data_IF_530432788565
#
_entry.id   IF_530432788565
#
_cell.length_a   1.000
_cell.length_b   1.000
_cell.length_c   1.000
_cell.angle_alpha   90.00
_cell.angle_beta   90.00
_cell.angle_gamma   90.00
#
_symmetry.space_group_name_H-M   'P 1'
#
loop_
_entity.id
_entity.type
_entity.pdbx_description
1 polymer ?
#
# COMPACT_ATOMS: atom_id res chain seq x y z
N UNK A 1 24.65 2.41 -26.67
CA UNK A 1 23.77 0.64 -26.46
C UNK A 1 23.76 0.63 -25.06
N UNK A 2 24.41 1.15 -24.15
CA UNK A 2 24.44 1.22 -22.62
C UNK A 2 23.07 1.95 -21.80
N UNK A 3 22.92 3.58 -22.58
CA UNK A 3 21.68 3.62 -22.28
C UNK A 3 19.98 2.77 -22.78
N UNK A 4 20.54 2.42 -23.90
CA UNK A 4 18.82 1.32 -24.35
C UNK A 4 18.94 0.35 -23.37
N UNK A 5 19.72 -0.32 -22.93
CA UNK A 5 20.07 -1.12 -21.62
C UNK A 5 18.97 -0.83 -20.48
N UNK A 6 19.17 0.49 -20.17
CA UNK A 6 18.26 1.14 -19.29
C UNK A 6 16.81 1.18 -19.51
N UNK A 7 16.65 1.09 -20.48
CA UNK A 7 14.89 0.75 -21.04
C UNK A 7 14.40 0.26 -19.92
N UNK A 8 14.50 -1.50 -20.20
CA UNK A 8 14.27 -2.44 -19.45
C UNK A 8 14.12 -2.23 -18.01
N UNK A 9 14.91 -1.53 -17.25
CA UNK A 9 14.67 -0.94 -15.64
C UNK A 9 13.21 -0.54 -15.29
N UNK A 10 12.31 -0.04 -16.54
CA UNK A 10 10.88 -0.03 -16.08
C UNK A 10 10.20 -1.14 -16.12
N UNK A 11 10.39 -2.14 -16.59
CA UNK A 11 9.77 -3.58 -17.22
C UNK A 11 9.08 -4.28 -15.74
N UNK A 12 10.18 -4.30 -14.80
CA UNK A 12 9.27 -4.96 -13.20
C UNK A 12 8.27 -3.88 -12.20
N UNK A 13 8.67 -2.59 -13.27
CA UNK A 13 7.30 -1.33 -12.43
C UNK A 13 5.99 -2.08 -12.65
N UNK A 14 5.98 -2.59 -14.33
CA UNK A 14 4.72 -2.78 -15.08
C UNK A 14 4.43 -3.82 -14.76
N UNK A 15 5.53 -4.94 -14.79
CA UNK A 15 5.13 -6.13 -13.99
C UNK A 15 4.17 -6.55 -12.83
N UNK A 16 4.67 -5.63 -11.66
CA UNK A 16 4.20 -5.30 -10.46
C UNK A 16 3.08 -4.48 -10.90
N UNK A 17 2.86 -3.52 -11.20
CA UNK A 17 1.65 -2.83 -11.54
C UNK A 17 -0.21 -3.55 -11.95
N UNK A 18 0.93 -4.57 -13.20
CA UNK A 18 -0.27 -5.73 -13.53
C UNK A 18 -0.75 -6.49 -12.72
N UNK A 19 0.40 -7.24 -12.05
CA UNK A 19 -0.05 -8.09 -11.07
C UNK A 19 0.11 -7.86 -9.55
N UNK A 20 0.46 -7.01 -8.75
CA UNK A 20 0.39 -6.96 -7.83
C UNK A 20 0.30 -5.85 -7.36
N UNK A 21 -0.24 -4.72 -7.84
CA UNK A 21 -0.77 -4.01 -7.12
C UNK A 21 -2.12 -3.53 -7.68
N UNK A 22 -2.77 -4.50 -8.39
CA UNK A 22 -4.17 -4.70 -8.73
C UNK A 22 -4.80 -3.58 -9.51
N UNK A 23 -4.14 -3.81 -10.64
CA UNK A 23 -4.33 -2.59 -11.75
C UNK A 23 -5.66 -3.49 -12.17
N UNK A 24 -5.55 -4.81 -12.69
CA UNK A 24 -6.52 -5.60 -13.07
C UNK A 24 -7.34 -5.65 -12.43
N UNK A 25 -7.76 -5.52 -11.02
CA UNK A 25 -9.07 -5.53 -9.96
C UNK A 25 -9.83 -4.06 -10.06
N UNK A 26 -9.20 -3.14 -11.09
CA UNK A 26 -10.07 -1.39 -10.73
C UNK A 26 -11.18 -1.85 -11.86
N UNK A 27 -12.00 -1.80 -11.77
CA UNK A 27 -13.65 -1.92 -12.37
C UNK A 27 -14.09 -0.35 -12.02
N UNK A 28 -13.63 0.46 -12.30
CA UNK A 28 -14.34 2.15 -12.38
C UNK A 28 -15.07 2.34 -13.49
N UNK A 29 -16.32 2.61 -13.78
CA UNK A 29 -16.99 3.39 -14.82
C UNK A 29 -16.74 4.42 -15.90
N UNK A 30 -15.72 5.36 -15.37
CA UNK A 30 -15.50 6.51 -16.52
C UNK A 30 -13.72 6.53 -16.12
N UNK A 31 -13.31 6.37 -17.68
CA UNK A 31 -11.83 6.66 -17.54
C UNK A 31 -11.14 7.12 -16.97
N UNK A 32 -11.61 8.59 -16.57
CA UNK A 32 -10.84 9.82 -15.45
C UNK A 32 -11.06 9.10 -14.46
N UNK A 33 -11.99 8.37 -13.52
CA UNK A 33 -12.06 7.41 -12.65
C UNK A 33 -10.71 6.33 -11.94
N UNK A 34 -10.52 5.80 -13.52
CA UNK A 34 -9.92 4.43 -13.86
C UNK A 34 -8.25 5.12 -13.56
N UNK A 35 -8.00 6.19 -14.47
CA UNK A 35 -6.54 7.23 -14.48
C UNK A 35 -6.30 7.25 -12.89
N UNK A 36 -7.28 8.23 -12.01
CA UNK A 36 -6.84 8.34 -11.05
C UNK A 36 -6.71 7.66 -9.76
N UNK A 37 -7.44 6.33 -9.69
CA UNK A 37 -7.28 5.56 -9.11
C UNK A 37 -5.95 4.78 -9.41
N UNK A 38 -5.78 4.55 -10.77
CA UNK A 38 -4.55 4.25 -10.84
C UNK A 38 -3.13 4.65 -10.34
N UNK A 39 -2.86 6.11 -10.17
CA UNK A 39 -2.90 7.28 -9.96
C UNK A 39 -2.22 6.91 -8.36
N UNK A 40 -3.23 6.80 -7.37
CA UNK A 40 -3.21 6.70 -6.12
C UNK A 40 -3.02 4.75 -5.80
N UNK A 41 -3.17 4.10 -6.29
CA UNK A 41 -2.48 2.83 -6.17
C UNK A 41 -0.87 2.75 -6.81
N UNK A 42 -0.69 3.48 -7.57
CA UNK A 42 1.12 3.54 -7.94
C UNK A 42 1.51 4.23 -7.12
N UNK A 43 1.00 5.28 -6.56
CA UNK A 43 1.79 6.60 -5.13
C UNK A 43 1.59 6.13 -3.83
N UNK A 44 0.75 4.90 -3.31
CA UNK A 44 0.47 4.06 -2.03
C UNK A 44 1.97 3.34 -2.55
N UNK A 45 1.84 2.03 -3.57
CA UNK A 45 3.33 1.37 -3.72
C UNK A 45 4.20 1.88 -3.50
N UNK A 46 4.65 3.23 -4.18
CA UNK A 46 5.76 3.61 -4.20
C UNK A 46 6.39 4.30 -2.36
N UNK A 47 5.70 4.67 -2.23
CA UNK A 47 5.07 4.87 -0.51
C UNK A 47 5.41 3.65 0.40
N UNK A 48 5.05 2.25 -0.23
CA UNK A 48 5.16 1.40 0.74
C UNK A 48 6.89 0.97 0.23
N UNK A 49 7.57 1.41 -0.84
CA UNK A 49 9.20 0.89 -1.12
C UNK A 49 10.05 2.30 -0.50
N UNK A 50 9.39 3.56 -0.45
CA UNK A 50 9.94 4.42 0.30
C UNK A 50 10.24 3.84 1.92
N UNK A 51 9.05 3.52 2.72
CA UNK A 51 9.30 2.81 4.04
C UNK A 51 9.89 1.57 3.84
N UNK A 52 9.78 0.40 3.33
CA UNK A 52 10.93 -0.20 3.14
C UNK A 52 12.40 0.01 3.18
N UNK A 53 12.62 1.25 2.47
CA UNK A 53 14.03 1.39 2.20
C UNK A 53 14.42 2.36 3.20
N UNK A 54 13.55 2.96 4.04
CA UNK A 54 14.17 3.96 5.27
C UNK A 54 13.51 3.08 6.50
N UNK A 55 12.92 2.12 7.20
CA UNK A 55 12.35 1.55 8.54
C UNK A 55 12.38 0.47 8.45
N UNK A 56 13.06 -0.12 7.79
CA UNK A 56 13.38 -1.85 7.57
C UNK A 56 13.53 -1.81 8.78
N UNK A 57 14.55 -1.06 9.67
CA UNK A 57 14.95 -1.81 10.93
C UNK A 57 13.89 -1.84 12.08
N UNK A 58 12.85 -0.92 11.87
CA UNK A 58 11.26 -0.81 12.59
C UNK A 58 10.14 -1.27 12.48
N UNK A 59 10.35 -1.96 11.03
CA UNK A 59 9.06 -3.43 11.09
C UNK A 59 9.57 -4.23 11.76
N UNK A 60 8.41 -4.67 12.89
CA UNK A 60 7.86 -5.64 13.88
C UNK A 60 7.81 -7.18 13.44
N UNK A 61 8.81 -7.40 12.31
CA UNK A 61 8.83 -8.57 11.66
C UNK A 61 8.18 -10.05 12.31
N UNK A 62 8.55 -10.01 13.63
CA UNK A 62 8.41 -11.52 14.38
C UNK A 62 7.00 -11.48 14.37
N UNK A 63 5.87 -10.04 14.51
CA UNK A 63 4.71 -10.14 14.99
C UNK A 63 3.84 -10.82 13.76
N UNK A 64 4.29 -10.56 12.11
CA UNK A 64 3.80 -10.15 11.16
C UNK A 64 4.30 -11.52 10.28
N UNK A 65 6.00 -11.85 9.98
CA UNK A 65 5.90 -12.83 9.34
C UNK A 65 7.32 -13.17 9.84
N UNK A 66 6.88 -14.01 11.27
CA UNK A 66 8.19 -14.89 11.79
C UNK A 66 8.76 -15.73 10.75
N UNK A 67 8.33 -16.25 10.20
CA UNK A 67 8.69 -17.27 9.18
C UNK A 67 9.80 -16.75 7.81
N UNK A 68 9.81 -15.03 7.85
CA UNK A 68 10.56 -14.77 7.01
C UNK A 68 11.72 -14.11 7.51
N UNK A 69 12.28 -14.60 8.92
CA UNK A 69 13.75 -14.12 9.73
C UNK A 69 14.77 -14.31 8.83
N UNK A 70 15.53 -13.37 8.60
CA UNK A 70 16.69 -13.05 7.82
C UNK A 70 16.61 -12.56 6.62
N UNK A 71 15.49 -12.34 6.24
CA UNK A 71 15.49 -12.48 4.68
C UNK A 71 14.48 -10.34 4.57
N UNK A 72 15.22 -9.80 3.36
CA UNK A 72 14.90 -8.60 3.15
C UNK A 72 12.98 -8.25 3.21
N UNK A 73 13.24 -7.02 3.69
CA UNK A 73 11.73 -6.42 4.21
C UNK A 73 11.28 -5.61 2.85
N UNK A 74 10.50 -6.29 2.33
CA UNK A 74 9.70 -5.95 0.89
C UNK A 74 8.47 -4.81 1.42
N UNK A 75 8.37 -3.77 0.59
CA UNK A 75 7.56 -3.12 -0.13
C UNK A 75 6.37 -3.56 0.75
N UNK A 76 5.81 -5.19 0.06
CA UNK A 76 4.74 -5.82 0.29
C UNK A 76 4.18 -6.05 1.69
N UNK A 77 5.23 -6.25 2.44
CA UNK A 77 5.12 -6.79 4.20
C UNK A 77 4.64 -5.14 4.78
N UNK A 78 5.40 -4.03 4.42
CA UNK A 78 5.00 -3.05 5.15
C UNK A 78 3.26 -3.11 4.57
N UNK A 79 3.14 -3.36 3.24
CA UNK A 79 1.81 -3.21 2.80
C UNK A 79 0.85 -4.21 3.88
N UNK A 80 1.35 -5.22 3.89
CA UNK A 80 0.56 -5.84 4.92
C UNK A 80 0.73 -5.54 6.30
N UNK A 81 1.62 -5.28 6.95
CA UNK A 81 1.36 -4.41 8.15
C UNK A 81 0.55 -2.88 8.33
N UNK A 82 0.52 -2.62 7.28
CA UNK A 82 -0.40 -0.94 7.27
C UNK A 82 -1.85 -1.69 7.27
N UNK A 83 -1.85 -2.90 6.24
CA UNK A 83 -3.47 -2.82 6.35
C UNK A 83 -3.78 -3.66 7.17
N UNK A 84 -2.72 -4.25 8.67
CA UNK A 84 -2.90 -5.16 9.77
C UNK A 84 -3.62 -3.55 10.64
N UNK A 85 -2.70 -2.48 11.08
CA UNK A 85 -3.01 -1.24 12.11
C UNK A 85 -4.63 -0.81 11.22
N UNK A 86 -4.07 -0.49 10.03
CA UNK A 86 -5.31 -0.09 9.28
C UNK A 86 -7.23 -1.00 9.51
N UNK A 87 -7.12 -2.00 9.68
CA UNK A 87 -8.34 -2.58 9.32
C UNK A 87 -9.05 -1.96 10.21
N UNK A 88 -10.54 -2.03 9.64
CA UNK A 88 -11.72 -1.56 10.97
C UNK A 88 -11.30 -0.33 10.91
N UNK A 89 -10.91 0.40 10.53
CA UNK A 89 -10.53 2.02 10.73
C UNK A 89 -11.76 2.57 9.90
N UNK A 90 -12.64 3.36 10.45
CA UNK A 90 -14.02 4.18 9.50
C UNK A 90 -13.15 5.30 8.96
N UNK A 91 -12.40 5.43 7.99
CA UNK A 91 -11.70 6.73 7.44
C UNK A 91 -12.42 7.87 6.97
N UNK A 92 -13.85 7.00 6.95
CA UNK A 92 -14.71 8.10 5.88
C UNK A 92 -15.08 9.20 7.46
N UNK A 93 -15.59 8.37 8.47
CA UNK A 93 -16.11 9.61 9.92
C UNK A 93 -14.91 9.69 10.31
N UNK A 94 -13.73 9.67 10.36
CA UNK A 94 -12.36 10.48 10.20
C UNK A 94 -12.71 12.02 10.03
N UNK A 95 -12.93 11.93 9.15
CA UNK A 95 -13.20 13.65 8.44
C UNK A 95 -14.52 14.47 8.63
N UNK A 96 -14.31 15.51 9.38
CA UNK A 96 -15.37 16.54 9.77
C UNK A 96 -15.18 17.25 8.27
N UNK A 97 -16.39 17.44 7.73
CA UNK A 97 -16.89 18.34 6.50
C UNK A 97 -16.72 19.77 7.10
N UNK A 98 -17.46 20.27 8.53
CA UNK A 98 -17.74 21.77 9.24
C UNK A 98 -16.16 22.33 9.45
N UNK A 99 -15.37 21.40 10.44
CA UNK A 99 -14.25 22.20 10.64
C UNK A 99 -13.14 21.76 9.68
N UNK A 100 -13.26 21.00 8.48
CA UNK A 100 -12.21 20.43 7.36
C UNK A 100 -11.39 19.33 8.32
N UNK A 101 -11.45 19.36 8.86
CA UNK A 101 -10.15 18.58 10.14
C UNK A 101 -10.47 17.15 9.93
N UNK A 102 -9.31 16.60 9.44
CA UNK A 102 -9.22 14.64 9.75
C UNK A 102 -8.65 14.65 11.31
N UNK A 103 -9.28 13.81 11.91
CA UNK A 103 -9.13 12.81 13.39
C UNK A 103 -9.13 11.54 13.42
N UNK A 104 -7.71 11.04 13.49
CA UNK A 104 -7.93 9.87 13.68
C UNK A 104 -8.58 8.89 14.07
N UNK A 105 -9.55 8.07 13.47
CA UNK A 105 -11.13 6.87 13.98
C UNK A 105 -10.57 6.27 14.97
N UNK A 106 -11.01 6.14 16.09
CA UNK A 106 -10.68 4.57 16.52
C UNK A 106 -11.12 3.52 15.58
N UNK A 107 -10.76 2.30 15.71
CA UNK A 107 -11.35 1.22 15.61
C UNK A 107 -12.22 0.97 15.79
N UNK A 108 -13.74 0.36 14.47
CA UNK A 108 -14.54 0.05 14.76
C UNK A 108 -14.93 -1.72 16.06
N UNK A 109 -15.64 -1.43 16.57
CA UNK A 109 -15.91 -2.42 17.38
C UNK A 109 -16.31 -3.73 16.37
N UNK A 110 -16.22 -3.83 15.31
CA UNK A 110 -16.48 -5.56 14.56
C UNK A 110 -15.34 -5.91 14.96
N UNK A 111 -16.39 -7.14 15.23
CA UNK A 111 -15.59 -8.80 15.61
C UNK A 111 -14.80 -9.59 14.59
N UNK A 112 -15.52 -9.00 13.43
CA UNK A 112 -15.23 -9.98 12.60
C UNK A 112 -13.73 -9.57 12.13
N UNK A 113 -13.18 -8.61 12.42
CA UNK A 113 -11.67 -7.80 11.92
C UNK A 113 -10.76 -8.19 13.22
N UNK A 114 -11.41 -8.19 13.95
CA UNK A 114 -10.02 -8.69 15.10
C UNK A 114 -9.62 -10.43 14.88
N UNK A 115 -8.61 -10.34 13.71
CA UNK A 115 -7.58 -11.68 13.84
C UNK A 115 -7.14 -11.77 15.05
#
# INVERSE_FOLDING_TARGET
>A
VEIYAERWGIEPLFHNLKRWWGVANLWQRSKAALELWMQIRSMAYALMQLLALQLWQSFPLMAIAPWRKGAMITAGLFAQWLRIQFIGLPVRDAYDPKSGQFVMPFPGQDQRLQC
#
